data_IF_996338986754
#
_entry.id   IF_996338986754
#
_cell.length_a   1.000
_cell.length_b   1.000
_cell.length_c   1.000
_cell.angle_alpha   90.00
_cell.angle_beta   90.00
_cell.angle_gamma   90.00
#
_symmetry.space_group_name_H-M   'P 1'
#
loop_
_entity.id
_entity.type
_entity.pdbx_description
1 polymer ?
#
# COMPACT_ATOMS: atom_id res chain seq x y z
N UNK A 1 13.21 -25.96 33.34
CA UNK A 1 14.23 -26.59 32.36
C UNK A 1 13.76 -26.95 30.75
N UNK A 2 12.60 -27.07 30.87
CA UNK A 2 11.19 -27.81 29.34
C UNK A 2 11.06 -26.68 28.29
N UNK A 3 11.19 -25.46 28.66
CA UNK A 3 10.76 -24.38 27.90
C UNK A 3 11.40 -23.72 26.54
N UNK A 4 12.94 -24.76 26.43
CA UNK A 4 13.67 -23.90 24.94
C UNK A 4 13.49 -25.30 23.89
N UNK A 5 13.55 -26.35 24.21
CA UNK A 5 13.25 -27.59 23.37
C UNK A 5 11.83 -27.40 22.67
N UNK A 6 10.68 -26.58 23.07
CA UNK A 6 9.64 -27.01 21.73
C UNK A 6 9.50 -25.92 21.00
N UNK A 7 10.30 -24.38 21.76
CA UNK A 7 10.66 -23.26 20.16
C UNK A 7 11.53 -23.95 19.85
N UNK A 8 12.47 -24.89 19.96
CA UNK A 8 13.96 -24.74 18.60
C UNK A 8 13.03 -25.99 17.92
N UNK A 9 11.77 -27.11 18.18
CA UNK A 9 11.62 -28.08 17.83
C UNK A 9 10.89 -27.68 16.12
N UNK A 10 10.15 -26.70 16.73
CA UNK A 10 9.26 -25.91 15.73
C UNK A 10 9.88 -25.24 14.62
N UNK A 11 11.41 -24.50 15.31
CA UNK A 11 12.07 -23.46 14.35
C UNK A 11 12.89 -24.63 13.42
N UNK A 12 13.16 -26.07 13.76
CA UNK A 12 13.93 -26.72 13.30
C UNK A 12 12.75 -27.80 11.70
N UNK A 13 12.04 -27.95 12.44
CA UNK A 13 10.82 -28.56 10.76
C UNK A 13 10.43 -27.38 9.51
N UNK A 14 11.18 -25.83 10.16
CA UNK A 14 10.74 -24.89 9.19
C UNK A 14 11.81 -25.28 8.05
N UNK A 15 12.91 -25.80 7.90
CA UNK A 15 14.03 -25.87 6.62
C UNK A 15 13.25 -26.46 5.33
N UNK A 16 12.04 -27.16 5.36
CA UNK A 16 11.39 -27.60 4.11
C UNK A 16 10.10 -27.21 3.71
N UNK A 17 9.65 -26.27 3.81
CA UNK A 17 8.47 -26.00 3.61
C UNK A 17 8.64 -24.54 2.42
N UNK A 18 8.31 -24.80 1.52
CA UNK A 18 8.32 -24.43 0.42
C UNK A 18 7.11 -22.95 0.24
N UNK A 19 7.96 -22.17 0.15
CA UNK A 19 6.71 -20.28 0.21
C UNK A 19 5.83 -20.80 -0.87
N UNK A 20 4.42 -20.64 -0.51
CA UNK A 20 3.12 -20.79 -1.61
C UNK A 20 3.11 -19.58 -2.65
N UNK A 21 2.59 -19.77 -4.00
CA UNK A 21 2.47 -18.52 -4.68
C UNK A 21 1.83 -17.09 -3.95
N UNK A 22 2.16 -15.92 -4.18
CA UNK A 22 1.79 -14.87 -3.41
C UNK A 22 1.91 -14.48 -2.17
N UNK A 23 3.31 -14.81 -1.76
CA UNK A 23 3.58 -14.04 -0.77
C UNK A 23 4.71 -13.13 -0.83
N UNK A 24 4.84 -11.95 -0.24
CA UNK A 24 5.82 -11.25 -0.43
C UNK A 24 7.21 -11.80 -0.28
N UNK A 25 8.33 -11.59 -1.20
CA UNK A 25 9.54 -11.63 -0.48
C UNK A 25 10.09 -11.26 1.17
N UNK A 26 9.28 -12.11 1.95
CA UNK A 26 9.95 -11.09 3.41
C UNK A 26 10.43 -12.00 3.91
N UNK A 27 11.41 -11.89 5.16
CA UNK A 27 11.73 -12.34 6.51
C UNK A 27 11.08 -13.06 7.12
N UNK A 28 9.43 -12.76 6.78
CA UNK A 28 8.72 -13.67 7.70
C UNK A 28 8.06 -14.44 6.65
N UNK A 29 7.76 -15.04 5.74
CA UNK A 29 7.34 -15.84 4.50
C UNK A 29 7.09 -17.14 5.33
N UNK A 30 8.00 -17.90 6.00
CA UNK A 30 8.10 -19.27 6.69
C UNK A 30 7.60 -18.99 7.46
N UNK A 31 6.67 -18.19 8.29
CA UNK A 31 6.38 -17.79 9.76
C UNK A 31 4.70 -17.39 8.95
N UNK A 32 5.04 -17.16 8.10
CA UNK A 32 3.62 -16.67 7.30
C UNK A 32 2.60 -18.25 6.76
N UNK A 33 3.71 -19.05 6.62
CA UNK A 33 3.80 -19.97 5.39
C UNK A 33 3.08 -21.17 6.76
N UNK A 34 3.57 -21.28 8.08
CA UNK A 34 3.43 -21.97 9.29
C UNK A 34 1.48 -21.45 9.58
N UNK A 35 1.79 -19.82 9.75
CA UNK A 35 0.38 -19.16 10.25
C UNK A 35 -1.07 -19.71 9.12
N UNK A 36 -0.64 -19.76 7.90
CA UNK A 36 -1.23 -20.45 6.94
C UNK A 36 -1.93 -22.10 6.98
N UNK A 37 -0.98 -22.26 7.54
CA UNK A 37 -0.94 -24.24 7.15
C UNK A 37 -2.40 -24.52 8.64
N UNK A 38 -3.28 -25.30 7.86
CA UNK A 38 -4.18 -25.93 9.04
C UNK A 38 -4.05 -26.36 10.21
N UNK A 39 -4.95 -26.10 11.10
CA UNK A 39 -4.58 -26.84 13.16
C UNK A 39 -4.96 -27.70 12.39
N UNK A 40 -5.80 -28.42 12.50
CA UNK A 40 -5.92 -29.83 11.97
C UNK A 40 -7.04 -30.48 10.56
N UNK A 41 -6.82 -31.92 10.30
CA UNK A 41 -7.05 -32.17 8.94
C UNK A 41 -9.28 -32.12 9.04
N UNK A 42 -9.75 -32.01 9.85
CA UNK A 42 -11.39 -31.90 10.18
C UNK A 42 -11.41 -30.86 11.10
N UNK A 43 -10.46 -30.02 11.31
CA UNK A 43 -10.28 -28.41 11.99
C UNK A 43 -9.66 -27.75 11.29
N UNK A 44 -9.49 -26.83 10.49
CA UNK A 44 -8.61 -26.42 9.64
C UNK A 44 -8.13 -24.95 10.31
N UNK A 45 -9.44 -24.29 11.12
CA UNK A 45 -9.59 -23.05 11.97
C UNK A 45 -9.20 -23.22 12.74
N UNK A 46 -9.35 -24.77 14.07
CA UNK A 46 -9.34 -24.80 15.11
C UNK A 46 -10.12 -24.22 15.91
N UNK A 47 -10.68 -24.46 17.47
CA UNK A 47 -11.50 -24.12 18.01
C UNK A 47 -11.86 -22.39 17.83
N UNK A 48 -12.87 -21.81 18.42
CA UNK A 48 -13.28 -20.64 18.62
C UNK A 48 -13.03 -20.67 20.46
N UNK A 49 -11.49 -19.77 20.30
CA UNK A 49 -10.89 -19.49 22.08
C UNK A 49 -11.48 -18.20 22.74
N UNK A 50 -12.50 -17.79 22.49
CA UNK A 50 -13.09 -16.02 23.29
C UNK A 50 -12.79 -16.64 24.67
N UNK A 51 -13.20 -17.40 25.29
CA UNK A 51 -13.25 -17.96 26.78
C UNK A 51 -12.14 -18.44 27.40
N UNK A 52 -10.89 -18.97 26.57
CA UNK A 52 -9.83 -18.94 26.85
C UNK A 52 -8.78 -18.05 27.53
N UNK A 53 -8.00 -18.96 28.85
CA UNK A 53 -7.50 -18.02 28.85
C UNK A 53 -6.39 -16.96 28.52
N UNK A 54 -5.94 -17.80 27.65
CA UNK A 54 -4.34 -17.19 26.99
C UNK A 54 -5.24 -16.28 26.06
N UNK A 55 -6.10 -16.59 25.41
CA UNK A 55 -6.79 -15.48 24.74
C UNK A 55 -7.08 -14.29 25.50
N UNK A 56 -7.72 -14.28 26.19
CA UNK A 56 -8.38 -13.40 27.68
C UNK A 56 -7.12 -12.69 27.64
N UNK A 57 -6.09 -13.49 27.81
CA UNK A 57 -4.77 -12.55 28.40
C UNK A 57 -4.29 -12.08 27.12
N UNK A 58 -4.28 -12.70 25.52
CA UNK A 58 -3.70 -11.93 25.13
C UNK A 58 -4.05 -10.61 24.70
N UNK A 59 -5.78 -10.16 24.93
CA UNK A 59 -6.58 -8.89 24.55
C UNK A 59 -6.28 -7.88 25.78
N UNK A 60 -5.87 -8.30 26.75
CA UNK A 60 -5.66 -7.94 28.26
C UNK A 60 -4.20 -6.71 27.60
N UNK A 61 -2.90 -7.51 27.43
CA UNK A 61 -1.74 -7.60 27.36
C UNK A 61 -1.99 -6.99 25.99
N UNK A 62 -2.52 -7.02 24.95
CA UNK A 62 -2.76 -5.70 23.79
C UNK A 62 -3.35 -4.70 24.22
N UNK A 63 -3.95 -4.03 25.23
CA UNK A 63 -4.74 -3.20 25.44
C UNK A 63 -3.76 -2.11 25.98
N UNK A 64 -3.21 -0.40 25.73
CA UNK A 64 -2.18 -0.19 26.28
C UNK A 64 -3.26 0.46 27.58
N UNK A 65 -1.97 0.78 28.37
CA UNK A 65 -2.83 2.05 29.73
C UNK A 65 -2.51 3.01 29.74
N UNK A 66 -4.12 3.68 29.58
CA UNK A 66 -3.92 5.16 29.46
C UNK A 66 -3.10 6.23 30.73
N UNK A 67 -3.10 7.08 30.86
CA UNK A 67 -2.08 7.93 31.74
C UNK A 67 -3.49 7.68 33.21
N UNK A 68 -3.41 7.32 34.24
CA UNK A 68 -4.02 7.45 35.46
C UNK A 68 -3.46 8.45 36.46
N UNK A 69 -4.53 9.05 37.07
CA UNK A 69 -4.44 10.27 38.16
C UNK A 69 -5.04 10.09 39.43
N UNK A 70 -4.21 9.08 40.56
CA UNK A 70 -4.75 9.20 41.35
C UNK A 70 -4.86 10.25 42.34
N UNK A 71 -5.49 11.19 42.68
CA UNK A 71 -5.04 12.38 43.80
C UNK A 71 -3.82 13.40 43.09
N UNK A 72 -2.94 13.30 43.61
CA UNK A 72 -1.80 13.98 43.58
C UNK A 72 -0.80 12.93 42.27
N UNK A 73 -0.61 11.67 42.41
CA UNK A 73 -0.31 10.46 41.73
C UNK A 73 -0.80 10.30 40.46
N UNK A 74 0.10 10.72 39.26
CA UNK A 74 0.31 10.20 38.10
C UNK A 74 0.72 9.42 37.37
N UNK A 75 0.48 8.18 37.57
CA UNK A 75 0.96 7.03 36.38
C UNK A 75 0.95 6.98 34.84
N UNK A 76 1.88 7.28 34.63
CA UNK A 76 2.05 7.61 32.85
C UNK A 76 1.62 6.17 31.85
N UNK A 77 1.37 6.81 30.73
CA UNK A 77 0.42 5.70 29.89
C UNK A 77 1.62 4.88 29.39
N UNK A 78 1.24 3.57 29.99
CA UNK A 78 2.72 2.38 29.46
C UNK A 78 2.21 1.46 27.86
N UNK A 79 3.11 1.65 27.22
CA UNK A 79 2.53 0.97 25.90
C UNK A 79 2.94 -0.31 25.97
N UNK A 80 1.93 -1.53 25.52
CA UNK A 80 2.36 -3.13 25.30
C UNK A 80 3.43 -3.11 25.42
N UNK A 81 3.73 -4.61 25.96
CA UNK A 81 5.24 -5.39 25.59
C UNK A 81 4.22 -6.33 24.27
N UNK A 82 5.01 -5.75 22.97
CA UNK A 82 5.08 -5.97 21.69
C UNK A 82 5.14 -7.22 21.66
N UNK A 83 6.53 -7.82 22.07
CA UNK A 83 7.29 -9.08 21.79
C UNK A 83 6.20 -10.34 22.65
N UNK A 84 5.57 -9.37 24.06
CA UNK A 84 4.76 -10.72 24.95
C UNK A 84 3.93 -10.97 23.78
N UNK A 85 3.16 -9.67 22.97
CA UNK A 85 1.72 -9.75 22.43
C UNK A 85 2.02 -10.99 21.19
N UNK A 86 3.15 -11.11 20.61
CA UNK A 86 3.52 -11.49 19.87
C UNK A 86 3.79 -13.21 20.08
N UNK A 87 4.59 -13.22 21.20
CA UNK A 87 4.70 -14.46 21.43
C UNK A 87 3.14 -15.64 21.72
N UNK A 88 2.38 -14.78 22.39
CA UNK A 88 1.52 -15.41 22.91
C UNK A 88 0.31 -15.16 21.59
N UNK A 89 0.22 -14.17 20.75
CA UNK A 89 -1.07 -14.65 19.53
C UNK A 89 -0.18 -15.68 18.74
N UNK A 90 0.76 -15.61 18.29
CA UNK A 90 1.97 -17.66 17.79
C UNK A 90 1.54 -18.28 18.09
N UNK A 91 1.17 -18.66 19.80
CA UNK A 91 0.86 -19.69 20.47
C UNK A 91 -0.42 -19.89 20.35
N UNK A 92 -1.68 -18.95 20.45
CA UNK A 92 -3.15 -19.18 19.79
C UNK A 92 -2.89 -20.10 18.54
N UNK A 93 -2.29 -19.03 17.46
CA UNK A 93 -2.22 -19.33 16.14
C UNK A 93 -1.97 -21.17 15.95
N UNK A 94 -1.33 -21.17 16.54
CA UNK A 94 -1.02 -22.78 16.44
C UNK A 94 -2.61 -23.43 16.77
N UNK A 95 -3.65 -22.98 17.97
CA UNK A 95 -5.38 -24.03 17.68
C UNK A 95 -5.99 -23.25 17.38
N UNK A 96 -5.94 -21.74 17.10
CA UNK A 96 -7.10 -20.92 16.22
C UNK A 96 -6.64 -20.15 15.12
N UNK A 97 -7.62 -19.93 14.06
CA UNK A 97 -7.50 -18.96 13.21
C UNK A 97 -8.48 -17.77 13.46
N UNK A 98 -7.84 -17.40 13.85
CA UNK A 98 -9.05 -15.79 14.44
C UNK A 98 -8.78 -14.58 14.08
N UNK A 99 -9.22 -13.77 13.80
CA UNK A 99 -8.93 -12.44 13.49
C UNK A 99 -8.63 -11.66 14.43
N UNK A 100 -9.39 -11.88 15.81
CA UNK A 100 -9.04 -11.33 16.86
C UNK A 100 -7.69 -11.23 17.66
N UNK A 101 -6.93 -12.62 16.85
CA UNK A 101 -5.59 -12.94 17.40
C UNK A 101 -4.86 -12.41 16.37
N UNK A 102 -4.88 -12.42 15.01
CA UNK A 102 -4.27 -11.76 14.08
C UNK A 102 -4.49 -10.18 13.95
N UNK A 103 -5.62 -10.03 15.03
CA UNK A 103 -5.16 -8.21 14.89
C UNK A 103 -4.38 -7.89 15.86
N UNK A 104 -4.40 -8.56 17.15
CA UNK A 104 -2.99 -8.25 17.89
C UNK A 104 -1.76 -8.60 17.42
N UNK A 105 -2.03 -9.77 16.92
CA UNK A 105 -0.56 -10.15 16.21
C UNK A 105 0.02 -8.89 14.85
N UNK A 106 -0.63 -8.63 14.11
CA UNK A 106 -0.66 -7.67 12.90
C UNK A 106 0.01 -6.32 13.87
N UNK A 107 -0.75 -5.71 14.96
CA UNK A 107 -0.12 -4.79 15.39
C UNK A 107 0.97 -4.91 16.16
N UNK A 108 1.42 -6.14 16.97
CA UNK A 108 2.71 -6.43 17.41
C UNK A 108 3.91 -6.56 16.26
N UNK A 109 3.82 -6.71 15.10
CA UNK A 109 4.82 -6.93 13.71
C UNK A 109 4.63 -5.16 13.02
N UNK A 110 3.72 -4.30 13.42
CA UNK A 110 3.75 -3.06 12.66
C UNK A 110 4.34 -2.26 13.53
N UNK A 111 4.70 -2.71 15.14
CA UNK A 111 5.42 -1.99 16.15
C UNK A 111 6.58 -1.83 16.26
N UNK A 112 6.72 -3.14 15.75
CA UNK A 112 8.59 -3.74 15.96
C UNK A 112 9.09 -3.75 14.66
N UNK A 113 8.01 -3.36 13.56
CA UNK A 113 8.75 -4.17 12.16
C UNK A 113 8.23 -2.92 11.42
N UNK A 114 7.80 -1.95 11.78
CA UNK A 114 7.00 -0.71 10.68
C UNK A 114 6.18 -1.26 9.44
N UNK A 115 6.22 -0.62 8.30
CA UNK A 115 5.63 -1.13 6.92
C UNK A 115 5.50 -2.25 6.90
N UNK A 116 6.67 -3.57 6.55
CA UNK A 116 6.88 -4.17 6.24
C UNK A 116 6.01 -5.36 7.24
N UNK A 117 6.35 -5.05 8.67
CA UNK A 117 5.43 -6.31 9.20
C UNK A 117 3.84 -6.02 9.34
N UNK A 118 3.57 -4.63 9.17
CA UNK A 118 1.87 -4.54 8.64
C UNK A 118 1.41 -5.29 7.19
N UNK A 119 2.54 -4.98 6.08
CA UNK A 119 2.58 -5.54 5.21
C UNK A 119 2.31 -6.98 5.18
N UNK A 120 3.21 -7.88 6.00
CA UNK A 120 3.58 -9.39 6.35
C UNK A 120 1.57 -9.60 6.72
N UNK A 121 1.71 -8.76 7.80
CA UNK A 121 0.14 -9.11 8.48
C UNK A 121 -1.40 -9.19 7.40
N UNK A 122 -1.43 -7.89 7.03
CA UNK A 122 -2.07 -8.33 5.54
C UNK A 122 -2.12 -9.04 5.05
N UNK A 123 -1.10 -9.82 4.40
CA UNK A 123 -0.58 -10.96 3.32
C UNK A 123 -1.51 -11.69 4.00
N UNK A 124 -0.61 -12.15 5.26
CA UNK A 124 -1.79 -13.47 6.02
C UNK A 124 -3.18 -13.41 6.25
N UNK A 125 -4.05 -11.91 6.45
CA UNK A 125 -5.07 -11.96 6.37
C UNK A 125 -6.28 -11.96 4.83
N UNK A 126 -5.27 -11.42 4.08
CA UNK A 126 -6.02 -11.66 2.53
C UNK A 126 -5.56 -13.20 2.17
N UNK A 127 -4.64 -13.65 2.37
CA UNK A 127 -4.48 -15.50 2.23
C UNK A 127 -5.36 -16.42 3.27
N UNK A 128 -6.00 -15.49 4.53
CA UNK A 128 -6.81 -16.71 5.78
C UNK A 128 -8.09 -16.55 4.70
N UNK A 129 -8.75 -15.14 4.66
CA UNK A 129 -9.66 -14.92 3.88
C UNK A 129 -9.97 -16.31 2.42
N UNK A 130 -9.24 -15.69 1.83
CA UNK A 130 -9.16 -16.64 0.54
C UNK A 130 -9.31 -17.79 0.56
N UNK A 131 -8.59 -18.65 1.58
CA UNK A 131 -8.44 -20.46 1.90
C UNK A 131 -9.41 -20.40 2.63
N UNK A 132 -9.89 -19.75 4.01
CA UNK A 132 -10.31 -19.87 5.01
C UNK A 132 -11.57 -19.29 5.08
N UNK A 133 -13.03 -19.03 4.44
CA UNK A 133 -13.80 -17.60 4.01
C UNK A 133 -14.62 -19.01 5.42
N UNK A 134 -15.34 -19.60 4.98
CA UNK A 134 -16.23 -19.96 6.21
C UNK A 134 -15.44 -20.51 7.32
N UNK A 135 -14.65 -21.19 7.28
CA UNK A 135 -14.25 -21.71 8.92
C UNK A 135 -13.36 -20.45 9.81
N UNK A 136 -13.07 -19.27 9.48
CA UNK A 136 -12.55 -18.57 10.10
C UNK A 136 -13.25 -17.76 10.97
N UNK A 137 -12.70 -17.28 12.16
CA UNK A 137 -12.96 -16.78 13.69
C UNK A 137 -13.09 -15.53 13.19
N UNK A 138 -13.82 -14.58 13.93
CA UNK A 138 -15.09 -15.09 14.17
C UNK A 138 -15.96 -15.31 13.19
N UNK A 139 -17.37 -16.27 12.95
CA UNK A 139 -17.76 -16.89 11.98
C UNK A 139 -18.67 -15.71 12.02
N UNK A 140 -19.39 -15.82 10.70
CA UNK A 140 -20.37 -15.25 9.75
C UNK A 140 -21.34 -15.44 10.06
N UNK A 141 -21.97 -16.50 11.21
CA UNK A 141 -23.00 -16.71 11.94
C UNK A 141 -23.01 -16.42 13.39
N UNK A 142 -24.46 -16.12 14.10
CA UNK A 142 -24.43 -15.78 15.47
C UNK A 142 -26.04 -16.66 15.65
N UNK A 143 -25.74 -18.10 16.47
CA UNK A 143 -27.27 -18.74 16.76
C UNK A 143 -27.67 -19.30 15.51
N UNK A 144 -27.03 -19.25 14.46
CA UNK A 144 -27.12 -20.08 13.01
C UNK A 144 -28.09 -18.63 12.19
N UNK A 145 -28.02 -17.88 12.76
CA UNK A 145 -28.48 -16.60 11.77
C UNK A 145 -27.17 -16.01 11.03
N UNK A 146 -27.07 -15.63 9.65
CA UNK A 146 -26.25 -14.63 9.13
C UNK A 146 -25.87 -13.69 10.11
N UNK A 147 -24.43 -13.27 10.47
CA UNK A 147 -24.24 -12.04 11.23
C UNK A 147 -22.74 -11.37 11.27
N UNK A 148 -22.45 -11.18 10.17
CA UNK A 148 -20.75 -10.95 9.82
C UNK A 148 -20.68 -10.03 10.15
N UNK A 149 -20.98 -9.08 11.41
CA UNK A 149 -20.69 -8.16 12.63
C UNK A 149 -19.59 -8.28 13.16
N UNK A 150 -19.50 -9.23 13.75
CA UNK A 150 -18.31 -9.57 14.82
C UNK A 150 -16.70 -9.91 13.36
N UNK A 151 -17.13 -10.67 12.99
CA UNK A 151 -15.71 -10.43 11.91
C UNK A 151 -15.23 -9.29 11.05
N UNK A 152 -16.20 -8.58 10.73
CA UNK A 152 -15.93 -7.44 10.28
C UNK A 152 -15.36 -6.55 10.95
N UNK A 153 -15.67 -6.35 12.08
CA UNK A 153 -15.36 -5.32 13.18
C UNK A 153 -13.95 -6.05 13.67
N UNK A 154 -13.40 -7.31 13.89
CA UNK A 154 -12.07 -7.87 13.65
C UNK A 154 -11.00 -7.32 12.88
N UNK A 155 -11.78 -7.40 11.52
CA UNK A 155 -11.01 -7.36 10.03
C UNK A 155 -10.69 -5.78 10.06
N UNK A 156 -11.73 -4.67 10.63
CA UNK A 156 -11.47 -3.20 10.65
C UNK A 156 -10.49 -2.92 11.52
N UNK A 157 -10.13 -3.68 12.63
CA UNK A 157 -8.97 -3.66 13.27
C UNK A 157 -7.60 -3.74 12.49
N UNK A 158 -7.44 -4.34 11.83
CA UNK A 158 -6.12 -5.18 10.74
C UNK A 158 -6.38 -3.99 9.81
N UNK A 159 -7.51 -4.26 8.83
CA UNK A 159 -7.32 -3.46 7.16
C UNK A 159 -8.22 -2.10 7.16
N UNK A 160 -8.99 -1.43 8.19
CA UNK A 160 -9.36 -0.58 8.15
C UNK A 160 -8.88 0.59 8.59
N UNK A 161 -10.06 1.63 9.03
CA UNK A 161 -8.86 3.60 9.63
C UNK A 161 -9.01 3.12 11.30
N UNK A 162 -8.62 1.84 11.45
CA UNK A 162 -8.25 1.46 12.76
C UNK A 162 -7.17 1.56 13.82
N UNK A 163 -6.25 1.07 14.39
CA UNK A 163 -5.30 1.16 15.29
C UNK A 163 -4.38 0.59 14.71
N UNK A 164 -4.13 -0.54 14.42
CA UNK A 164 -3.39 -1.04 13.25
C UNK A 164 -2.65 -0.20 12.10
N UNK A 165 -3.99 0.58 11.26
CA UNK A 165 -3.84 1.48 10.27
C UNK A 165 -2.93 2.57 11.13
N UNK A 166 -3.03 3.15 12.25
CA UNK A 166 -3.49 4.40 12.57
C UNK A 166 -1.43 4.25 13.24
N UNK A 167 -1.20 2.96 13.55
CA UNK A 167 0.28 2.37 13.63
C UNK A 167 1.20 2.76 12.79
N UNK A 168 0.82 1.81 11.94
CA UNK A 168 1.56 1.78 10.50
C UNK A 168 1.91 3.15 9.81
N UNK A 169 1.28 3.96 10.27
CA UNK A 169 1.17 5.57 9.79
C UNK A 169 1.89 6.56 10.69
N UNK A 170 2.68 5.88 11.57
CA UNK A 170 3.42 6.60 12.52
C UNK A 170 4.50 6.40 12.44
N UNK A 171 4.89 4.93 11.88
CA UNK A 171 6.01 3.68 11.63
C UNK A 171 7.13 4.79 10.69
N UNK A 172 8.13 4.59 10.56
CA UNK A 172 9.40 4.93 9.25
C UNK A 172 8.89 4.39 7.88
N UNK A 173 8.72 5.17 7.00
CA UNK A 173 8.30 4.61 5.72
C UNK A 173 10.08 3.69 5.21
N UNK A 174 10.97 3.95 5.73
CA UNK A 174 11.97 2.94 5.18
C UNK A 174 12.95 3.16 6.03
N UNK A 175 13.92 2.29 6.35
CA UNK A 175 15.14 2.43 7.59
C UNK A 175 15.70 3.68 7.72
N UNK A 176 15.74 4.52 8.41
CA UNK A 176 16.42 5.69 8.77
C UNK A 176 15.71 7.11 8.04
N UNK A 177 14.43 6.48 7.04
CA UNK A 177 13.72 7.45 6.85
C UNK A 177 12.39 8.53 7.46
N UNK A 178 11.69 9.41 7.32
CA UNK A 178 10.81 10.00 7.98
C UNK A 178 9.42 8.80 8.18
N UNK A 179 8.50 9.22 9.34
CA UNK A 179 7.19 8.38 9.06
C UNK A 179 6.06 7.99 7.90
N UNK A 180 5.46 7.21 7.49
CA UNK A 180 4.83 7.48 6.59
C UNK A 180 3.73 8.45 6.39
N UNK A 181 3.51 8.97 7.81
CA UNK A 181 2.69 10.79 8.22
C UNK A 181 3.40 11.54 7.75
N UNK A 182 5.16 11.61 7.85
CA UNK A 182 5.86 13.04 7.66
C UNK A 182 5.65 12.95 6.00
N UNK A 183 6.46 11.71 5.33
CA UNK A 183 6.61 11.57 4.23
C UNK A 183 5.69 11.86 2.92
N UNK A 184 4.28 11.70 3.43
CA UNK A 184 3.22 12.15 2.96
C UNK A 184 3.07 13.57 2.83
N UNK A 185 3.45 14.52 4.00
CA UNK A 185 3.43 15.61 4.55
C UNK A 185 4.63 16.55 3.50
N UNK A 186 5.45 16.02 3.57
CA UNK A 186 6.67 16.26 2.70
C UNK A 186 6.30 16.47 1.09
N UNK A 187 5.89 15.62 0.49
CA UNK A 187 4.92 15.48 -0.68
C UNK A 187 3.97 16.74 -0.90
N UNK A 188 3.37 17.11 0.00
CA UNK A 188 1.97 17.54 0.00
C UNK A 188 2.76 19.28 -0.13
N UNK A 189 4.69 19.66 0.46
CA UNK A 189 5.17 20.84 0.11
C UNK A 189 4.53 21.59 1.13
N UNK A 190 4.22 20.72 2.50
CA UNK A 190 2.84 21.40 3.98
C UNK A 190 4.52 21.53 4.85
N UNK A 191 6.00 22.32 4.71
CA UNK A 191 7.53 22.32 5.17
C UNK A 191 6.96 23.50 5.99
N UNK A 192 5.75 24.55 6.67
CA UNK A 192 5.63 25.52 7.28
C UNK A 192 5.74 25.87 8.54
N UNK A 193 6.31 24.97 9.01
CA UNK A 193 6.20 25.04 10.72
C UNK A 193 7.97 24.78 11.16
N UNK A 194 8.40 25.87 10.29
CA UNK A 194 9.99 25.85 10.90
C UNK A 194 10.65 25.44 11.90
N UNK A 195 10.64 23.77 12.03
CA UNK A 195 11.12 22.56 12.84
C UNK A 195 12.47 22.46 11.81
N UNK A 196 13.93 22.18 12.41
CA UNK A 196 14.93 22.20 11.52
C UNK A 196 15.39 20.52 11.48
N UNK A 197 14.28 19.29 11.88
CA UNK A 197 14.44 18.32 11.80
C UNK A 197 13.22 18.09 10.67
N UNK A 198 13.01 18.63 10.02
CA UNK A 198 11.67 18.39 8.54
C UNK A 198 12.34 18.27 7.35
N UNK A 199 12.68 17.44 6.62
CA UNK A 199 13.43 17.48 5.49
C UNK A 199 12.42 18.52 4.41
N UNK A 200 12.95 18.34 3.46
CA UNK A 200 12.00 19.08 1.86
C UNK A 200 11.68 17.77 1.12
N UNK A 201 10.95 17.95 0.25
CA UNK A 201 10.15 16.85 -0.89
C UNK A 201 11.70 16.51 -1.50
N UNK A 202 12.42 17.21 -2.11
CA UNK A 202 13.57 16.44 -2.21
C UNK A 202 14.43 15.79 -1.80
N UNK A 203 14.42 16.39 -0.21
CA UNK A 203 15.51 15.56 0.44
C UNK A 203 14.97 13.87 0.58
N UNK A 204 13.32 14.25 0.63
CA UNK A 204 12.94 12.52 0.65
C UNK A 204 13.21 11.17 -0.82
N UNK A 205 12.77 12.50 -1.74
CA UNK A 205 13.01 11.96 -2.86
C UNK A 205 14.62 11.07 -3.19
N UNK A 206 15.49 12.20 -2.39
CA UNK A 206 16.85 11.69 -2.83
C UNK A 206 17.29 10.50 -2.08
N UNK A 207 16.64 10.95 -0.59
CA UNK A 207 16.84 9.51 0.13
C UNK A 207 16.38 8.04 -0.06
N UNK A 208 15.41 8.08 -0.85
CA UNK A 208 14.63 7.09 -1.77
C UNK A 208 15.52 6.36 -2.55
N UNK A 209 16.12 7.65 -3.17
CA UNK A 209 16.89 7.21 -4.65
C UNK A 209 17.82 6.57 -3.54
N UNK A 210 18.70 7.07 -3.14
CA UNK A 210 20.14 6.59 -2.44
C UNK A 210 19.66 5.31 -1.89
N UNK A 211 18.81 5.14 -0.89
CA UNK A 211 18.64 3.38 -0.65
C UNK A 211 18.35 2.23 -1.77
N UNK A 212 17.63 3.16 -2.67
CA UNK A 212 17.23 2.05 -3.74
C UNK A 212 18.50 1.46 -4.55
N UNK A 213 20.02 2.74 -4.52
CA UNK A 213 21.09 2.63 -5.54
C UNK A 213 22.04 1.61 -4.46
N UNK A 214 21.46 1.62 -2.93
CA UNK A 214 22.33 0.56 -2.14
C UNK A 214 21.13 -0.78 -2.13
N UNK A 215 20.57 -1.39 -2.95
CA UNK A 215 20.23 -1.92 -3.43
C UNK A 215 19.07 -2.33 -2.74
N UNK A 216 18.49 -1.63 -1.78
CA UNK A 216 17.27 -1.90 -1.33
C UNK A 216 15.77 -1.14 -1.80
N UNK A 217 14.47 -1.68 -1.36
CA UNK A 217 13.17 -1.97 -1.91
C UNK A 217 12.68 -0.86 -1.56
N UNK A 218 12.68 0.67 -0.69
CA UNK A 218 11.94 1.40 0.17
C UNK A 218 10.86 1.52 0.41
N UNK A 219 9.75 1.41 -1.35
CA UNK A 219 8.61 1.27 -1.05
C UNK A 219 7.66 -0.26 -1.26
N UNK A 220 8.60 -1.12 -1.10
CA UNK A 220 8.20 -3.00 -1.36
C UNK A 220 6.90 -2.87 -0.63
N UNK A 221 7.42 -2.86 0.71
CA UNK A 221 6.43 -3.18 1.90
C UNK A 221 5.46 -2.29 1.58
N UNK A 222 5.53 -1.08 1.19
CA UNK A 222 4.36 0.27 1.37
C UNK A 222 3.06 -0.84 0.09
N UNK A 223 3.98 -1.13 -1.03
CA UNK A 223 3.30 -1.73 -2.25
C UNK A 223 2.31 -2.71 -1.46
N UNK A 224 3.25 -3.90 -1.28
CA UNK A 224 2.56 -4.89 -0.87
C UNK A 224 1.47 -4.95 0.16
N UNK A 225 1.22 -3.81 1.15
CA UNK A 225 0.27 -3.74 1.81
C UNK A 225 -0.68 -2.88 1.34
N UNK A 226 -0.78 -1.91 0.20
CA UNK A 226 -1.81 -1.50 -0.41
C UNK A 226 -2.68 -3.23 -1.22
N UNK A 227 -1.79 -3.51 -1.69
CA UNK A 227 -2.13 -4.63 -2.67
C UNK A 227 -3.07 -6.02 -1.70
N UNK A 228 -2.58 -6.50 -0.83
CA UNK A 228 -2.84 -6.49 0.20
C UNK A 228 -4.52 -6.33 0.70
N UNK A 229 -3.99 -4.95 1.40
CA UNK A 229 -5.43 -4.26 1.34
C UNK A 229 -6.88 -4.38 0.50
N UNK A 230 -6.29 -3.76 -0.95
CA UNK A 230 -6.96 -4.17 -1.96
C UNK A 230 -8.01 -5.87 -2.08
N UNK A 231 -7.13 -6.68 -2.08
CA UNK A 231 -7.40 -8.14 -2.06
C UNK A 231 -8.05 -8.73 -1.02
N UNK A 232 -8.12 -7.90 0.52
CA UNK A 232 -9.28 -8.13 1.46
C UNK A 232 -10.48 -7.56 1.06
N UNK A 233 -10.33 -6.12 0.44
CA UNK A 233 -11.59 -5.15 0.35
C UNK A 233 -12.54 -6.04 -0.84
N UNK A 234 -12.13 -6.61 -2.26
CA UNK A 234 -12.00 -7.03 -2.92
C UNK A 234 -13.25 -8.35 -2.73
N UNK A 235 -12.55 -9.35 -1.64
CA UNK A 235 -12.26 -10.72 -1.40
C UNK A 235 -14.22 -10.30 -0.28
N UNK A 236 -14.00 -9.28 0.04
CA UNK A 236 -15.40 -8.86 1.03
C UNK A 236 -16.47 -8.58 0.69
N UNK A 237 -16.39 -7.80 -0.54
CA UNK A 237 -17.28 -7.36 -1.68
C UNK A 237 -17.61 -8.24 -2.20
N UNK A 238 -17.33 -8.87 -2.71
CA UNK A 238 -17.69 -10.16 -3.27
C UNK A 238 -18.71 -10.78 -2.46
N UNK A 239 -18.55 -11.20 -1.49
CA UNK A 239 -18.95 -12.64 -0.72
C UNK A 239 -19.91 -12.00 0.17
N UNK A 240 -20.17 -10.85 0.48
CA UNK A 240 -21.01 -9.73 1.87
C UNK A 240 -21.78 -8.96 1.22
N UNK A 241 -20.99 -7.61 -0.03
CA UNK A 241 -21.18 -6.40 -0.48
C UNK A 241 -20.61 -5.75 0.12
N UNK A 242 -20.13 -4.40 -0.71
CA UNK A 242 -19.38 -3.37 -0.25
C UNK A 242 -19.69 -2.74 1.13
N UNK A 243 -20.61 -2.89 1.48
CA UNK A 243 -21.29 -1.99 2.85
C UNK A 243 -20.57 -2.82 3.58
N UNK A 244 -20.37 -3.84 4.01
CA UNK A 244 -19.50 -4.86 4.68
C UNK A 244 -17.55 -4.25 4.67
N UNK A 245 -17.15 -3.90 3.19
CA UNK A 245 -16.18 -3.86 3.30
C UNK A 245 -15.06 -3.08 4.00
N UNK A 246 -13.66 -3.32 4.72
CA UNK A 246 -13.28 -2.15 5.25
C UNK A 246 -13.03 -1.12 4.92
N UNK A 247 -13.21 0.31 5.60
CA UNK A 247 -12.94 1.53 5.26
C UNK A 247 -11.36 2.24 5.34
N UNK A 248 -11.47 2.86 3.77
CA UNK A 248 -9.96 3.16 3.31
C UNK A 248 -9.70 4.31 4.56
N UNK A 249 -8.43 4.28 4.99
CA UNK A 249 -8.10 4.85 6.30
C UNK A 249 -7.00 5.96 5.56
N UNK A 250 -6.45 6.79 6.64
CA UNK A 250 -5.41 7.98 6.43
C UNK A 250 -4.00 7.17 6.13
N UNK A 251 -3.85 5.89 6.66
CA UNK A 251 -2.68 5.50 6.27
C UNK A 251 -2.66 5.08 5.31
N UNK A 252 -3.73 4.30 4.36
CA UNK A 252 -3.68 3.41 3.13
C UNK A 252 -3.84 5.09 2.02
N UNK A 253 -4.54 5.99 2.24
CA UNK A 253 -4.39 7.29 1.37
C UNK A 253 -2.88 7.95 1.48
N UNK A 254 -2.23 7.67 2.47
CA UNK A 254 -0.81 8.02 2.79
C UNK A 254 0.24 7.16 1.90
N UNK A 255 -0.18 6.11 2.09
CA UNK A 255 0.78 4.68 1.41
C UNK A 255 0.48 5.17 -0.10
N UNK A 256 -0.78 5.11 -0.71
CA UNK A 256 -1.05 5.97 -2.23
C UNK A 256 -0.26 6.50 -2.52
N UNK A 257 -0.37 7.92 -1.64
CA UNK A 257 -0.06 9.04 -2.82
C UNK A 257 1.58 8.77 -2.77
N UNK A 258 2.44 8.20 -1.53
CA UNK A 258 3.94 7.79 -1.43
C UNK A 258 4.05 7.01 -2.74
N UNK A 259 3.23 6.08 -2.95
CA UNK A 259 3.65 5.28 -3.60
C UNK A 259 4.01 5.67 -5.78
N UNK A 260 2.56 6.57 -5.79
CA UNK A 260 1.98 7.16 -6.84
C UNK A 260 3.21 8.25 -7.29
N UNK A 261 3.43 8.83 -6.46
CA UNK A 261 4.25 10.22 -6.32
C UNK A 261 5.63 10.08 -6.60
N UNK A 262 6.23 8.72 -5.92
CA UNK A 262 7.66 8.55 -5.99
C UNK A 262 8.04 8.34 -7.51
N UNK A 263 9.21 8.45 -8.14
CA UNK A 263 9.24 7.90 -9.36
C UNK A 263 9.68 6.15 -9.20
N UNK A 264 9.01 5.72 -10.56
CA UNK A 264 9.68 4.37 -10.22
C UNK A 264 11.01 4.29 -10.95
N UNK A 265 11.91 3.73 -10.93
CA UNK A 265 13.26 3.64 -11.25
C UNK A 265 13.11 3.69 -13.08
N UNK A 266 13.76 4.10 -14.01
CA UNK A 266 13.97 4.13 -14.97
C UNK A 266 14.45 3.30 -15.32
N UNK A 267 14.44 2.01 -16.38
CA UNK A 267 15.58 1.47 -16.77
C UNK A 267 16.70 2.15 -16.80
N UNK A 268 17.58 2.06 -16.31
CA UNK A 268 18.97 2.19 -17.18
C UNK A 268 19.25 1.48 -18.11
N UNK A 269 19.38 1.99 -19.24
CA UNK A 269 20.42 1.84 -20.43
C UNK A 269 21.39 1.46 -19.97
N UNK A 270 21.35 -0.25 -19.53
CA UNK A 270 22.86 -1.39 -19.83
C UNK A 270 23.63 -0.35 -21.30
N UNK A 271 24.51 0.28 -20.61
CA UNK A 271 24.82 0.54 -21.82
C UNK A 271 26.28 -0.54 -22.10
N UNK A 272 26.40 -1.19 -22.89
CA UNK A 272 27.21 -2.26 -23.53
C UNK A 272 28.60 -1.73 -24.04
N UNK A 273 28.89 -1.48 -22.91
CA UNK A 273 30.57 -1.15 -22.80
C UNK A 273 31.48 -1.23 -21.49
N UNK A 274 31.33 -2.80 -21.46
CA UNK A 274 32.78 -3.49 -21.05
C UNK A 274 33.06 -4.95 -21.40
N UNK A 275 33.13 -5.09 -22.64
CA UNK A 275 33.70 -6.18 -23.17
C UNK A 275 35.15 -5.89 -23.92
N UNK A 276 36.34 -5.91 -23.66
CA UNK A 276 37.57 -6.27 -23.80
C UNK A 276 38.37 -5.24 -24.96
N UNK A 277 39.41 -4.64 -24.03
CA UNK A 277 40.99 -4.51 -24.68
C UNK A 277 41.46 -5.02 -26.02
N UNK A 278 41.32 -4.85 -27.01
CA UNK A 278 42.23 -5.10 -28.12
C UNK A 278 43.78 -4.46 -27.89
N UNK A 279 45.08 -5.81 -28.08
CA UNK A 279 45.88 -5.06 -29.29
C UNK A 279 45.92 -5.48 -30.59
N UNK A 280 46.17 -5.21 -31.69
CA UNK A 280 45.87 -4.52 -33.20
C UNK A 280 46.31 -5.93 -33.76
N UNK A 281 45.91 -6.29 -34.96
CA UNK A 281 46.46 -6.17 -35.95
C UNK A 281 46.08 -5.80 -37.12
N UNK A 282 46.38 -4.89 -38.30
CA UNK A 282 45.83 -4.70 -39.85
C UNK A 282 44.44 -5.52 -40.86
N UNK A 283 45.16 -4.49 -41.59
CA UNK A 283 43.41 -3.90 -42.32
C UNK A 283 43.30 -4.79 -43.76
N UNK A 284 41.86 -4.76 -44.59
CA UNK A 284 41.52 -4.64 -45.85
C UNK A 284 39.84 -4.54 -46.15
N UNK A 285 39.32 -4.04 -46.81
CA UNK A 285 38.32 -3.55 -47.09
C UNK A 285 36.95 -4.11 -48.11
N UNK A 286 35.91 -3.22 -47.72
CA UNK A 286 34.80 -3.70 -48.62
C UNK A 286 33.56 -4.61 -48.92
N UNK A 287 32.69 -4.05 -48.82
CA UNK A 287 31.82 -4.38 -48.88
C UNK A 287 30.30 -3.64 -48.63
N UNK A 288 29.11 -2.62 -49.57
CA UNK A 288 28.13 -1.83 -49.39
C UNK A 288 26.62 -2.54 -49.24
N UNK A 289 26.09 -2.49 -48.25
CA UNK A 289 24.70 -3.29 -47.89
C UNK A 289 24.23 -2.45 -47.29
N UNK A 290 23.09 -1.70 -47.95
CA UNK A 290 21.81 -1.29 -47.77
C UNK A 290 21.14 -0.70 -46.20
N UNK A 291 20.61 0.52 -45.97
CA UNK A 291 20.06 0.77 -44.51
C UNK A 291 18.38 0.27 -45.02
N UNK A 292 18.30 -0.08 -43.84
CA UNK A 292 16.78 -0.03 -43.54
C UNK A 292 16.21 1.23 -42.91
N UNK A 293 14.98 1.68 -43.63
CA UNK A 293 14.37 3.38 -42.84
C UNK A 293 14.06 2.96 -41.38
N UNK A 294 14.60 4.35 -40.89
CA UNK A 294 14.24 5.22 -39.93
C UNK A 294 12.35 4.96 -39.32
N UNK A 295 12.69 4.14 -38.57
CA UNK A 295 11.31 4.30 -37.52
C UNK A 295 11.10 5.60 -36.95
N UNK A 296 9.90 6.64 -37.14
CA UNK A 296 9.77 7.75 -36.12
C UNK A 296 10.20 7.22 -34.95
N UNK A 297 11.13 8.38 -34.35
CA UNK A 297 11.59 8.14 -33.11
C UNK A 297 10.62 8.82 -31.88
N UNK A 298 10.65 7.15 -31.16
CA UNK A 298 9.30 7.34 -29.96
C UNK A 298 9.88 8.21 -28.84
N UNK A 299 11.41 8.25 -29.52
CA UNK A 299 12.01 9.33 -27.86
C UNK A 299 11.69 10.79 -28.00
N UNK A 300 11.28 11.26 -28.93
CA UNK A 300 11.20 12.51 -29.67
C UNK A 300 9.43 13.31 -29.07
N UNK A 301 8.89 12.00 -28.41
CA UNK A 301 7.52 12.66 -27.94
C UNK A 301 7.54 12.62 -26.35
N UNK A 302 8.76 11.91 -26.00
CA UNK A 302 9.08 12.24 -24.80
C UNK A 302 9.93 13.70 -23.90
N UNK A 303 10.62 14.31 -25.47
CA UNK A 303 11.77 15.22 -24.99
C UNK A 303 10.86 16.50 -25.10
N UNK A 304 9.78 15.93 -26.06
CA UNK A 304 8.96 17.07 -26.55
C UNK A 304 8.54 18.17 -25.66
N UNK A 305 9.26 18.86 -25.05
CA UNK A 305 8.45 20.09 -23.73
C UNK A 305 7.74 20.85 -24.96
N UNK A 306 6.28 20.68 -24.10
CA UNK A 306 5.30 21.51 -24.64
C UNK A 306 5.02 22.68 -23.50
N UNK A 307 5.37 23.65 -24.55
CA UNK A 307 6.02 24.86 -24.27
C UNK A 307 4.70 25.87 -24.47
N UNK A 308 3.62 25.59 -25.25
CA UNK A 308 2.64 26.45 -25.35
C UNK A 308 1.18 25.96 -25.10
N UNK A 309 0.33 26.87 -24.59
CA UNK A 309 -1.11 25.92 -24.99
C UNK A 309 -1.23 25.64 -26.65
N UNK A 310 -0.92 26.02 -27.48
CA UNK A 310 -1.12 25.69 -28.44
C UNK A 310 -0.14 23.98 -28.81
N UNK A 311 0.82 24.15 -28.27
CA UNK A 311 1.61 22.35 -28.45
C UNK A 311 0.06 21.55 -27.45
N UNK A 312 -0.32 21.73 -26.66
CA UNK A 312 -1.13 21.40 -25.83
C UNK A 312 -2.59 20.73 -26.66
N UNK A 313 -2.97 21.59 -27.61
CA UNK A 313 -4.27 21.89 -28.89
C UNK A 313 -3.80 20.77 -29.71
N UNK A 314 -2.55 20.78 -30.38
CA UNK A 314 -1.98 19.86 -31.08
C UNK A 314 -1.68 18.67 -30.89
N UNK A 315 -1.46 18.17 -29.61
CA UNK A 315 -1.13 17.23 -29.00
C UNK A 315 -2.71 16.36 -28.20
N UNK A 316 -3.81 17.19 -28.16
CA UNK A 316 -4.81 16.50 -27.85
C UNK A 316 -5.56 16.06 -29.42
N UNK A 317 -5.60 17.09 -30.32
CA UNK A 317 -5.38 16.23 -31.79
C UNK A 317 -5.14 15.46 -31.94
N UNK A 318 -3.87 15.47 -31.58
CA UNK A 318 -3.21 13.64 -32.35
C UNK A 318 -3.76 12.46 -31.63
N UNK A 319 -4.21 12.52 -30.22
CA UNK A 319 -4.56 11.78 -29.61
C UNK A 319 -6.09 11.58 -29.97
N UNK A 320 -7.14 12.26 -29.93
CA UNK A 320 -8.25 12.32 -30.72
C UNK A 320 -8.37 11.53 -31.96
N UNK A 321 -7.53 11.61 -33.22
CA UNK A 321 -7.45 11.12 -34.35
C UNK A 321 -6.71 9.54 -33.84
N UNK A 322 -5.54 9.50 -33.25
CA UNK A 322 -5.56 8.29 -32.69
C UNK A 322 -6.29 7.19 -32.34
N UNK A 323 -7.23 7.22 -31.06
CA UNK A 323 -8.45 6.68 -30.44
C UNK A 323 -9.36 6.60 -32.01
N UNK A 324 -10.08 7.54 -32.43
CA UNK A 324 -10.60 7.68 -33.70
C UNK A 324 -10.27 6.54 -35.16
N UNK A 325 -8.73 6.41 -35.00
CA UNK A 325 -8.49 5.23 -36.02
C UNK A 325 -8.79 4.03 -35.18
N UNK A 326 -7.98 3.65 -34.62
CA UNK A 326 -7.77 2.34 -33.86
C UNK A 326 -8.85 1.74 -33.08
N UNK A 327 -9.44 2.73 -32.29
CA UNK A 327 -10.29 2.16 -30.85
C UNK A 327 -11.41 3.26 -31.33
N UNK A 328 -12.51 3.43 -32.27
CA UNK A 328 -13.17 3.89 -33.02
C UNK A 328 -14.72 4.32 -31.29
N UNK A 329 -14.65 2.64 -30.63
CA UNK A 329 -15.87 2.55 -29.66
C UNK A 329 -15.34 3.09 -28.37
N UNK A 330 -14.19 3.94 -28.04
CA UNK A 330 -13.94 4.21 -27.17
C UNK A 330 -14.21 5.26 -26.90
N UNK A 331 -14.62 5.74 -25.61
CA UNK A 331 -15.34 7.07 -25.02
C UNK A 331 -14.14 8.40 -25.00
N UNK A 332 -12.74 8.18 -25.22
CA UNK A 332 -11.72 9.43 -24.71
C UNK A 332 -12.26 10.44 -26.09
N UNK A 333 -12.20 10.41 -26.96
CA UNK A 333 -12.38 11.56 -28.11
C UNK A 333 -13.40 12.22 -27.85
N UNK A 334 -14.37 12.11 -27.10
CA UNK A 334 -15.49 12.64 -26.89
C UNK A 334 -14.87 13.57 -25.81
N UNK A 335 -14.50 13.12 -24.46
CA UNK A 335 -13.86 13.81 -23.42
C UNK A 335 -12.70 14.71 -23.64
N UNK A 336 -11.66 14.04 -24.52
CA UNK A 336 -10.44 14.79 -24.84
C UNK A 336 -10.93 15.60 -25.97
N UNK A 337 -12.03 15.83 -26.92
CA UNK A 337 -12.56 17.03 -27.73
C UNK A 337 -13.08 18.31 -26.86
N UNK A 338 -14.11 17.46 -25.63
CA UNK A 338 -14.64 18.66 -24.43
C UNK A 338 -13.10 19.50 -24.13
N UNK A 339 -12.56 18.63 -23.41
CA UNK A 339 -11.29 19.40 -23.02
C UNK A 339 -10.50 20.73 -23.84
N UNK A 340 -10.07 20.18 -25.43
CA UNK A 340 -9.59 21.12 -26.06
C UNK A 340 -10.62 21.92 -26.42
N UNK A 341 -11.87 22.25 -26.50
CA UNK A 341 -13.19 23.33 -26.40
C UNK A 341 -12.87 24.05 -24.96
N UNK A 342 -12.70 23.98 -23.93
CA UNK A 342 -12.62 24.50 -22.44
C UNK A 342 -11.14 25.10 -22.56
N UNK A 343 -10.14 24.26 -23.25
CA UNK A 343 -9.07 25.47 -23.49
C UNK A 343 -8.95 26.64 -24.33
N UNK A 344 -10.00 26.80 -24.58
CA UNK A 344 -10.23 28.18 -25.59
C UNK A 344 -10.84 29.06 -24.48
N UNK A 345 -11.65 28.91 -23.09
CA UNK A 345 -12.20 29.70 -22.84
C UNK A 345 -11.67 29.96 -21.31
N UNK A 346 -12.51 31.17 -21.08
CA UNK A 346 -12.01 31.87 -19.76
C UNK A 346 -12.69 31.17 -18.64
N UNK A 347 -12.47 31.08 -17.44
CA UNK A 347 -12.86 30.64 -16.22
C UNK A 347 -14.82 30.74 -16.12
N UNK A 348 -14.89 31.93 -16.66
CA UNK A 348 -16.65 32.20 -16.22
C UNK A 348 -17.15 31.27 -17.26
N UNK A 349 -16.48 31.02 -18.78
CA UNK A 349 -17.18 30.73 -19.28
C UNK A 349 -17.22 29.06 -19.39
N UNK A 350 -15.93 28.59 -18.88
CA UNK A 350 -15.74 27.40 -18.73
C UNK A 350 -17.05 26.82 -17.78
N UNK A 351 -17.19 27.56 -16.72
CA UNK A 351 -18.36 27.62 -15.61
C UNK A 351 -19.77 27.48 -16.24
N UNK A 352 -19.51 28.44 -16.80
CA UNK A 352 -20.79 28.55 -17.53
C UNK A 352 -21.40 27.11 -18.27
N UNK A 353 -20.55 26.54 -19.10
CA UNK A 353 -20.70 25.20 -20.12
C UNK A 353 -20.70 24.07 -18.98
N UNK A 354 -20.00 24.20 -17.48
CA UNK A 354 -20.03 23.00 -16.69
C UNK A 354 -21.10 22.78 -16.05
N UNK A 355 -21.61 23.71 -15.02
CA UNK A 355 -22.32 24.25 -13.93
C UNK A 355 -23.08 25.13 -13.81
N UNK A 356 -24.01 25.67 -15.10
CA UNK A 356 -25.04 27.04 -15.22
C UNK A 356 -25.02 27.47 -13.68
N UNK A 357 -25.63 26.62 -13.13
CA UNK A 357 -26.44 26.69 -11.43
C UNK A 357 -25.02 27.47 -10.43
N UNK A 358 -24.40 27.00 -10.70
CA UNK A 358 -22.86 27.52 -9.87
C UNK A 358 -22.63 29.37 -10.32
N UNK A 359 -23.01 29.86 -11.33
CA UNK A 359 -22.60 31.39 -11.57
C UNK A 359 -23.42 32.46 -10.69
N UNK A 360 -24.74 32.51 -10.15
CA UNK A 360 -25.19 32.93 -9.47
C UNK A 360 -23.73 33.48 -7.98
N UNK A 361 -23.37 31.83 -7.18
CA UNK A 361 -22.22 31.82 -6.22
C UNK A 361 -20.73 32.39 -7.05
N UNK A 362 -20.76 32.35 -8.31
CA UNK A 362 -19.54 33.19 -8.53
C UNK A 362 -19.88 35.02 -8.78
N UNK A 363 -20.57 35.18 -9.10
CA UNK A 363 -20.97 36.71 -9.21
C UNK A 363 -20.95 36.61 -7.72
N UNK A 364 -21.23 36.43 -6.85
CA UNK A 364 -21.45 36.99 -5.07
C UNK A 364 -19.94 36.70 -4.73
N UNK A 365 -19.10 36.11 -5.67
CA UNK A 365 -17.70 35.81 -4.99
C UNK A 365 -16.48 37.03 -5.89
N UNK A 366 -16.68 37.56 -7.32
CA UNK A 366 -16.04 38.16 -8.03
C UNK A 366 -16.28 39.87 -8.10
N UNK A 367 -17.14 40.04 -7.46
CA UNK A 367 -18.12 41.32 -6.58
C UNK A 367 -18.11 42.18 -7.86
N UNK A 368 -18.31 42.08 -9.07
CA UNK A 368 -18.99 42.15 -10.49
C UNK A 368 -20.70 42.24 -10.48
N UNK A 369 -21.16 43.47 -9.82
CA UNK A 369 -22.15 43.77 -9.82
C UNK A 369 -22.67 44.60 -11.59
N UNK A 370 -22.83 43.43 -12.48
CA UNK A 370 -23.78 44.14 -13.78
C UNK A 370 -25.33 44.21 -13.58
N UNK A 371 -25.41 45.94 -13.34
CA UNK A 371 -26.97 45.70 -13.90
C UNK A 371 -26.94 45.62 -15.53
#
# INVERSE_FOLDING_TARGET
>A
MHSNDVSQAALAAAAHATVPPGLPATPRADLIGQLLADVAPDAPCGANLEYDAEFLQLQERATPRAEQQYGDTVIPAEAPDWRAVERLALALSARTKDLRVIACLARSWTEQHGIPGYADALALVANLLERRWDDLHPRLDADGEPDPTLRMNALAEIAGAHDCARAARRQPLFDGGPSVRDAERLLDGRDDTGSPVAGSRESLLAALSAARSDGTTPLDAARAALHALEAIRVGVTDRLGREWAPDEGDAEKALHRIVRDVPLPEPQPVSPDMQQAAPGDTAQPGVAATAPAARPNAHAWRDAEVTSRDDVRIGLDKMCRYFEQHEPSHPAPLLLRRAQRLLALDFYEIIRDLAPESLPKLDLLSGERSE
#
